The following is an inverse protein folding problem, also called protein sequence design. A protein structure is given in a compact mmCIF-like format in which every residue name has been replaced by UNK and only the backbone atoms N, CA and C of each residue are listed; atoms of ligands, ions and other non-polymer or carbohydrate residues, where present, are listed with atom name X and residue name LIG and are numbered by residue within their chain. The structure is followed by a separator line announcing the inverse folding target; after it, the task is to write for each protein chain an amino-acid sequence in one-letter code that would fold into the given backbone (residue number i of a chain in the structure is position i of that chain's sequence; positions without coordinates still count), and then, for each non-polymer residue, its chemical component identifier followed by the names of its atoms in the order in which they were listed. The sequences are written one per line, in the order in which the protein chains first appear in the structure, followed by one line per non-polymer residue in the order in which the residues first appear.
data_IF_921407013539
#
_entry.id   IF_921407013539
#
_cell.length_a   1.000
_cell.length_b   1.000
_cell.length_c   1.000
_cell.angle_alpha   90.00
_cell.angle_beta   90.00
_cell.angle_gamma   90.00
#
_symmetry.space_group_name_H-M   'P 1'
#
loop_
_entity.id
_entity.type
_entity.pdbx_description
1 polymer ?
#
# COMPACT_ATOMS: atom_id res chain seq x y z
N UNK A 1 4.21 -22.58 0.90
CA UNK A 1 4.36 -21.33 0.18
C UNK A 1 4.98 -21.41 -1.04
N UNK A 2 4.11 -20.95 -1.93
CA UNK A 2 4.30 -21.08 -3.37
C UNK A 2 5.53 -20.39 -4.00
N UNK A 3 6.75 -20.87 -4.25
CA UNK A 3 7.96 -20.23 -4.94
C UNK A 3 7.58 -19.76 -6.16
N UNK A 4 6.54 -18.66 -6.54
CA UNK A 4 6.30 -18.30 -7.62
C UNK A 4 7.98 -17.43 -8.29
N UNK A 5 8.49 -17.45 -9.79
CA UNK A 5 9.99 -16.75 -9.59
C UNK A 5 10.14 -15.87 -11.15
N UNK A 6 10.24 -14.68 -10.87
CA UNK A 6 10.45 -13.69 -11.97
C UNK A 6 9.14 -12.85 -12.29
N UNK A 7 9.10 -12.94 -13.53
CA UNK A 7 7.71 -11.81 -13.71
C UNK A 7 6.77 -12.01 -13.29
N UNK A 8 6.45 -13.35 -12.32
CA UNK A 8 5.11 -13.17 -12.24
C UNK A 8 4.82 -13.17 -10.78
N UNK A 9 5.61 -12.71 -9.90
CA UNK A 9 6.40 -12.34 -8.18
C UNK A 9 5.96 -11.08 -8.54
N UNK A 10 6.55 -10.15 -9.68
CA UNK A 10 6.40 -8.46 -9.80
C UNK A 10 5.00 -8.38 -10.18
N UNK A 11 4.24 -9.34 -10.90
CA UNK A 11 2.66 -9.19 -11.48
C UNK A 11 2.02 -8.94 -10.11
N UNK A 12 2.07 -10.11 -9.04
CA UNK A 12 1.18 -9.83 -7.53
C UNK A 12 1.75 -9.19 -7.06
N UNK A 13 2.94 -8.76 -6.67
CA UNK A 13 3.52 -7.35 -6.27
C UNK A 13 2.37 -6.39 -6.05
N UNK A 14 2.58 -5.49 -7.64
CA UNK A 14 2.37 -4.68 -8.00
C UNK A 14 0.96 -4.65 -7.87
N UNK A 15 0.04 -5.58 -7.75
CA UNK A 15 -1.45 -5.91 -7.48
C UNK A 15 -2.20 -5.80 -6.36
N UNK A 16 -1.16 -6.45 -5.28
CA UNK A 16 -1.11 -6.48 -4.18
C UNK A 16 -1.06 -4.39 -3.55
N UNK A 17 -0.07 -4.16 -4.37
CA UNK A 17 0.37 -2.48 -3.94
C UNK A 17 -1.03 -1.89 -4.56
N UNK A 18 -1.36 -2.09 -5.64
CA UNK A 18 -3.03 -1.32 -6.46
C UNK A 18 -3.41 -1.37 -5.03
N UNK A 19 -4.10 -2.78 -4.49
CA UNK A 19 -5.26 -3.14 -3.74
C UNK A 19 -5.36 -2.43 -2.90
N UNK A 20 -3.66 -2.06 -2.09
CA UNK A 20 -3.58 -1.06 -0.61
C UNK A 20 -3.79 -0.03 -0.94
N UNK A 21 -3.20 0.90 -2.36
CA UNK A 21 -3.75 1.73 -2.67
C UNK A 21 -5.39 2.48 -2.59
N UNK A 22 -5.92 1.32 -3.19
CA UNK A 22 -7.28 1.43 -3.32
C UNK A 22 -8.15 1.73 -2.33
N UNK A 23 -7.92 1.16 -1.16
CA UNK A 23 -8.41 0.81 -0.20
C UNK A 23 -8.35 1.84 0.42
N UNK A 24 -7.09 2.46 0.63
CA UNK A 24 -6.75 3.72 1.51
C UNK A 24 -7.33 5.26 0.43
N UNK A 25 -7.46 5.43 -1.08
CA UNK A 25 -7.29 6.31 -1.68
C UNK A 25 -8.83 7.02 -1.28
N UNK A 26 -9.88 6.31 -0.83
CA UNK A 26 -11.07 6.72 -0.69
C UNK A 26 -11.07 7.06 1.23
N UNK A 27 -10.06 7.06 1.66
CA UNK A 27 -10.00 7.69 3.02
C UNK A 27 -8.86 8.78 2.88
N UNK A 28 -8.76 9.63 1.61
CA UNK A 28 -7.63 10.22 1.08
C UNK A 28 -8.37 11.95 1.45
N UNK A 29 -7.46 12.23 2.15
CA UNK A 29 -8.16 14.17 2.27
C UNK A 29 -9.01 14.62 3.65
N UNK A 30 -9.41 15.66 3.96
CA UNK A 30 -10.38 15.96 4.42
C UNK A 30 -11.68 15.22 4.32
N UNK A 31 -12.40 15.24 3.24
CA UNK A 31 -13.22 14.83 2.71
C UNK A 31 -13.60 13.35 2.55
N UNK A 32 -12.11 12.38 3.31
CA UNK A 32 -12.16 10.69 2.81
C UNK A 32 -13.23 10.49 3.58
N UNK A 33 -13.50 9.03 3.41
CA UNK A 33 -14.52 8.23 4.05
C UNK A 33 -13.92 7.70 4.98
N UNK A 34 -14.70 7.20 6.51
CA UNK A 34 -14.18 6.79 7.89
C UNK A 34 -14.49 4.80 6.97
N UNK A 35 -13.54 4.00 7.46
CA UNK A 35 -13.53 2.72 7.29
C UNK A 35 -14.30 1.78 8.03
N UNK A 36 -15.02 1.12 8.12
CA UNK A 36 -15.86 0.16 9.01
C UNK A 36 -14.52 -1.28 9.09
N UNK A 37 -13.87 -1.39 10.73
CA UNK A 37 -13.09 -2.39 10.81
C UNK A 37 -14.21 -3.07 11.21
N UNK A 38 -13.81 -4.42 11.22
CA UNK A 38 -14.78 -5.81 11.66
C UNK A 38 -13.63 -6.31 12.44
N UNK A 39 -13.59 -6.36 13.86
CA UNK A 39 -12.77 -7.75 14.53
C UNK A 39 -13.23 -8.66 14.93
N UNK A 40 -12.28 -9.80 14.85
CA UNK A 40 -12.49 -11.25 15.11
C UNK A 40 -13.23 -11.34 15.82
N UNK A 41 -13.39 -10.56 17.08
CA UNK A 41 -14.57 -11.01 18.69
C UNK A 41 -15.48 -10.21 18.31
N UNK A 42 -16.53 -9.98 17.18
CA UNK A 42 -17.47 -9.23 16.76
C UNK A 42 -18.00 -7.78 17.41
N UNK A 43 -16.45 -7.07 17.78
CA UNK A 43 -16.52 -5.86 17.63
C UNK A 43 -16.50 -5.13 16.20
N UNK A 44 -16.81 -3.79 16.23
CA UNK A 44 -16.37 -2.94 14.91
C UNK A 44 -15.96 -1.68 15.45
N UNK A 45 -15.16 -1.35 14.67
CA UNK A 45 -14.60 0.07 14.92
C UNK A 45 -14.43 1.17 13.39
N UNK A 46 -15.07 2.08 13.80
CA UNK A 46 -15.26 2.68 12.55
C UNK A 46 -13.97 3.92 12.68
N UNK A 47 -12.62 4.04 11.83
CA UNK A 47 -12.41 4.97 11.64
C UNK A 47 -11.82 5.45 10.24
N UNK A 48 -11.02 6.73 10.63
CA UNK A 48 -10.14 7.23 9.48
C UNK A 48 -8.97 7.12 9.51
N UNK A 49 -7.83 7.03 10.85
CA UNK A 49 -7.09 6.86 11.11
C UNK A 49 -5.84 5.69 10.34
N UNK A 50 -5.27 5.73 9.44
CA UNK A 50 -4.45 5.10 8.15
C UNK A 50 -3.76 4.15 9.53
N UNK A 51 -3.32 4.60 10.52
CA UNK A 51 -2.25 3.98 11.10
C UNK A 51 -3.13 2.78 11.90
N UNK A 52 -4.48 2.81 12.04
CA UNK A 52 -5.22 1.92 12.82
C UNK A 52 -5.99 1.47 11.48
N UNK A 53 -6.12 1.80 10.20
CA UNK A 53 -6.11 0.82 9.25
C UNK A 53 -5.19 -0.23 8.74
N UNK A 54 -4.01 0.16 9.30
CA UNK A 54 -2.50 -0.29 8.38
C UNK A 54 -2.66 -1.62 9.34
N UNK A 55 -2.72 -1.98 10.70
CA UNK A 55 -2.62 -3.40 11.43
C UNK A 55 -3.52 -4.39 10.55
N UNK A 56 -4.61 -4.09 10.21
CA UNK A 56 -5.41 -5.47 9.75
C UNK A 56 -4.82 -5.51 8.31
N UNK A 57 -4.37 -4.17 7.47
CA UNK A 57 -3.76 -4.89 6.16
C UNK A 57 -2.53 -5.27 6.10
N UNK A 58 -1.55 -5.17 7.28
CA UNK A 58 -0.20 -5.56 7.08
C UNK A 58 -0.34 -7.25 6.81
N UNK A 59 -1.15 -7.72 7.25
CA UNK A 59 -1.16 -9.28 7.51
C UNK A 59 -1.33 -10.17 6.06
N UNK A 60 -1.38 -9.33 4.94
CA UNK A 60 -1.26 -10.54 3.60
C UNK A 60 -0.41 -10.43 2.57
N UNK A 61 0.39 -9.31 2.66
CA UNK A 61 1.27 -9.24 1.70
C UNK A 61 2.22 -8.17 1.92
N UNK A 62 4.09 -9.07 1.52
CA UNK A 62 4.87 -8.17 1.85
C UNK A 62 5.33 -7.12 1.34
N UNK A 63 4.58 -6.74 0.43
CA UNK A 63 4.95 -5.08 -0.05
C UNK A 63 3.55 -4.60 0.40
N UNK A 64 2.78 -4.94 1.21
CA UNK A 64 1.67 -4.44 1.88
C UNK A 64 2.23 -3.96 3.24
N UNK A 65 2.83 -5.01 3.72
CA UNK A 65 3.93 -4.30 5.24
C UNK A 65 5.09 -3.00 4.97
N UNK A 66 6.08 -3.36 3.49
CA UNK A 66 6.46 -2.11 3.24
C UNK A 66 5.82 -0.89 2.62
N UNK A 67 5.02 -0.84 2.56
CA UNK A 67 3.48 0.36 2.18
C UNK A 67 3.29 1.01 3.25
N UNK A 68 3.06 -0.27 4.29
CA UNK A 68 2.63 0.40 5.71
C UNK A 68 3.42 1.23 6.59
N UNK A 69 4.75 0.32 6.24
CA UNK A 69 6.17 0.81 7.12
C UNK A 69 6.65 2.47 6.41
N UNK A 70 6.32 2.70 5.21
CA UNK A 70 7.05 3.63 4.93
C UNK A 70 5.78 4.70 5.31
N UNK A 71 4.49 4.74 5.12
CA UNK A 71 3.57 5.58 6.33
C UNK A 71 3.33 5.43 7.19
N UNK A 72 3.99 4.86 8.10
CA UNK A 72 4.11 5.09 9.23
C UNK A 72 5.54 5.57 9.93
N UNK A 73 6.78 5.34 8.82
CA UNK A 73 7.66 6.41 9.28
C UNK A 73 7.48 7.92 9.06
N UNK A 74 6.57 8.54 7.82
CA UNK A 74 6.33 9.42 7.43
C UNK A 74 5.70 10.33 8.62
N UNK A 75 4.59 9.45 9.74
CA UNK A 75 3.81 9.96 9.93
C UNK A 75 4.24 9.96 11.45
N UNK A 76 5.50 9.15 11.95
CA UNK A 76 6.31 9.47 12.76
C UNK A 76 7.07 10.78 13.38
N UNK A 77 7.51 11.01 11.58
CA UNK A 77 8.74 12.31 11.26
C UNK A 77 8.14 13.59 11.37
N UNK A 78 6.45 13.28 10.32
CA UNK A 78 5.75 14.67 9.64
C UNK A 78 4.74 14.75 10.56
N UNK A 79 3.97 14.13 11.41
CA UNK A 79 2.61 14.12 11.68
C UNK A 79 1.64 13.38 10.69
N UNK A 80 1.35 14.05 9.37
CA UNK A 80 0.73 13.86 8.78
C UNK A 80 0.88 13.26 7.28
N UNK A 81 0.70 12.95 6.31
CA UNK A 81 0.77 12.39 4.88
C UNK A 81 1.13 10.95 4.97
N UNK A 82 0.27 9.85 5.94
CA UNK A 82 0.70 8.60 6.25
C UNK A 82 -0.03 8.24 4.21
N UNK A 83 -1.85 8.16 4.17
CA UNK A 83 -2.28 7.82 3.49
C UNK A 83 -1.49 8.48 1.75
N UNK A 84 -1.02 9.94 1.62
CA UNK A 84 -0.61 9.96 0.78
C UNK A 84 0.62 9.27 -0.14
N UNK A 85 1.62 9.01 1.38
CA UNK A 85 2.92 8.86 0.99
C UNK A 85 2.32 7.39 0.16
N UNK A 86 1.70 6.29 0.88
CA UNK A 86 1.10 5.09 0.69
C UNK A 86 0.66 5.18 -0.86
N UNK A 87 -0.18 5.78 -1.59
CA UNK A 87 -0.63 6.03 -2.51
C UNK A 87 0.71 6.49 -3.54
N UNK A 88 0.97 6.80 -3.51
CA UNK A 88 2.10 7.60 -3.94
C UNK A 88 3.31 6.63 -4.48
N UNK A 89 4.00 6.03 -2.96
CA UNK A 89 4.50 4.56 -3.28
C UNK A 89 3.81 3.48 -4.07
N UNK A 90 2.67 3.08 -4.37
CA UNK A 90 2.10 2.02 -4.66
C UNK A 90 1.71 2.92 -6.19
N UNK A 91 1.49 4.03 -6.64
CA UNK A 91 1.83 4.42 -7.58
C UNK A 91 2.94 4.38 -8.69
N UNK A 92 4.12 4.88 -8.15
CA UNK A 92 5.29 4.71 -8.15
C UNK A 92 5.95 3.44 -8.51
N UNK A 93 5.54 2.09 -7.97
CA UNK A 93 5.48 0.67 -8.73
C UNK A 93 4.70 0.04 -9.40
N UNK A 94 3.51 0.88 -9.72
CA UNK A 94 3.18 0.22 -11.16
C UNK A 94 3.44 1.71 -12.21
N UNK A 95 3.99 2.45 -12.09
CA UNK A 95 4.81 3.16 -13.37
C UNK A 95 6.06 2.53 -13.42
N UNK A 96 6.64 2.01 -12.50
CA UNK A 96 8.31 1.62 -12.92
C UNK A 96 8.05 -0.20 -13.66
N UNK A 97 6.92 -0.75 -13.15
CA UNK A 97 6.39 -2.02 -13.98
C UNK A 97 5.85 -1.50 -15.79
N UNK A 98 5.24 -0.23 -16.03
CA UNK A 98 5.17 -0.48 -17.29
C UNK A 98 6.10 -0.08 -17.51
N UNK A 99 7.03 0.67 -17.38
CA UNK A 99 8.48 1.49 -17.87
C UNK A 99 9.41 -0.01 -18.21
N UNK A 100 9.27 -0.84 -16.95
CA UNK A 100 9.39 -2.42 -17.62
C UNK A 100 9.03 -3.65 -18.39
N UNK A 101 7.79 -3.52 -18.52
CA UNK A 101 7.00 -3.73 -19.80
C UNK A 101 7.32 -2.92 -21.08
N UNK A 102 7.79 -1.79 -21.04
CA UNK A 102 8.36 -0.89 -22.23
C UNK A 102 9.92 -1.73 -22.84
N UNK A 103 10.07 -2.62 -21.89
CA UNK A 103 11.75 -3.04 -22.11
C UNK A 103 12.93 -2.44 -21.32
N UNK A 104 12.46 -0.87 -20.84
CA UNK A 104 13.52 0.06 -20.21
C UNK A 104 14.01 -1.45 -18.39
N UNK A 105 15.19 -1.54 -18.62
CA UNK A 105 15.55 -2.02 -17.68
C UNK A 105 15.08 -1.70 -16.01
N UNK A 106 14.78 -2.26 -15.19
CA UNK A 106 14.28 -1.67 -13.87
C UNK A 106 15.46 -1.15 -12.90
N UNK A 107 17.07 -1.36 -13.35
CA UNK A 107 18.41 -0.83 -12.47
C UNK A 107 18.13 0.91 -13.13
N UNK A 108 17.01 1.21 -14.31
CA UNK A 108 16.93 2.81 -14.67
C UNK A 108 16.23 3.25 -14.16
N UNK A 109 15.14 2.39 -14.28
CA UNK A 109 13.87 2.69 -13.21
C UNK A 109 13.58 3.25 -11.93
N UNK A 110 14.62 2.71 -10.97
CA UNK A 110 14.75 2.27 -10.24
C UNK A 110 15.39 3.85 -9.34
N UNK A 111 16.32 4.67 -10.09
CA UNK A 111 16.51 5.68 -9.95
C UNK A 111 15.90 7.05 -9.90
#
# INVERSE_FOLDING_TARGET
MMKTAGNEVLKENITAAKLVADLFSSSFGPAGMAKLLFEGNGDFKVTRDALIMSSEVALVHPIGKLLMEAGATCRTEVGDGFISTVILAASLVERGWRLANNGIHPSVTAT
#
